data_IF_350355741580
#
_entry.id   IF_350355741580
#
_cell.length_a   1.000
_cell.length_b   1.000
_cell.length_c   1.000
_cell.angle_alpha   90.00
_cell.angle_beta   90.00
_cell.angle_gamma   90.00
#
_symmetry.space_group_name_H-M   'P 1'
#
loop_
_entity.id
_entity.type
_entity.pdbx_description
1 polymer ?
#
# COMPACT_ATOMS: atom_id res chain seq x y z
N UNK A 1 -11.59 11.34 -0.33
CA UNK A 1 -12.32 10.86 0.71
C UNK A 1 -13.04 10.67 -0.33
N UNK A 2 -12.78 8.51 0.26
CA UNK A 2 -13.90 7.56 -0.26
C UNK A 2 -14.73 7.19 0.83
N UNK A 3 -16.33 7.27 0.20
CA UNK A 3 -17.50 7.79 0.51
C UNK A 3 -17.81 6.33 1.59
N UNK A 4 -17.66 5.31 0.64
CA UNK A 4 -18.24 3.55 0.96
C UNK A 4 -16.76 2.86 1.88
N UNK A 5 -15.35 3.36 1.76
CA UNK A 5 -14.60 2.47 2.42
C UNK A 5 -15.01 2.08 3.68
N UNK A 6 -16.11 2.36 4.73
CA UNK A 6 -16.16 1.86 5.72
C UNK A 6 -17.68 1.43 5.95
N UNK A 7 -18.19 1.21 5.03
CA UNK A 7 -19.18 0.29 4.82
C UNK A 7 -19.08 -1.15 4.08
N UNK A 8 -18.41 -0.58 2.37
CA UNK A 8 -18.31 -2.08 1.99
C UNK A 8 -16.78 -2.37 1.53
N UNK A 9 -16.29 -3.57 1.14
CA UNK A 9 -15.55 -4.13 0.50
C UNK A 9 -14.87 -3.21 -0.37
N UNK A 10 -13.54 -3.18 -0.16
CA UNK A 10 -12.90 -2.23 -1.47
C UNK A 10 -11.51 -3.08 -1.43
N UNK A 11 -11.04 -2.99 -3.16
CA UNK A 11 -9.08 -3.70 -3.31
C UNK A 11 -8.44 -2.76 -2.84
N UNK A 12 -7.98 -2.90 -2.54
CA UNK A 12 -6.58 -1.71 -1.77
C UNK A 12 -4.88 -2.67 -2.70
N UNK A 13 -4.89 -2.26 -4.10
CA UNK A 13 -3.32 -2.87 -4.06
C UNK A 13 -2.22 -1.76 -4.30
N UNK A 14 -0.57 -2.16 -4.08
CA UNK A 14 0.60 -1.74 -4.20
C UNK A 14 1.12 -2.56 -5.04
N UNK A 15 1.62 -1.54 -6.42
CA UNK A 15 2.12 -2.29 -7.54
C UNK A 15 3.71 -1.74 -7.52
N UNK A 16 5.02 -2.42 -7.07
CA UNK A 16 6.21 -2.07 -7.25
C UNK A 16 6.71 -2.62 -8.77
N UNK A 17 6.88 -1.42 -9.38
CA UNK A 17 7.35 -1.93 -10.90
C UNK A 17 8.62 -1.76 -11.07
N UNK A 18 9.78 -2.42 -10.47
CA UNK A 18 11.29 -2.21 -10.61
C UNK A 18 11.85 -1.58 -11.87
N UNK A 19 11.09 -2.17 -13.14
CA UNK A 19 11.27 -1.95 -14.50
C UNK A 19 11.44 -0.44 -14.86
N UNK A 20 10.18 -0.16 -14.77
CA UNK A 20 9.21 1.62 -14.79
C UNK A 20 10.09 2.14 -13.84
N UNK A 21 10.96 1.59 -12.59
CA UNK A 21 11.30 2.65 -11.42
C UNK A 21 10.42 3.02 -10.76
N UNK A 22 8.75 2.55 -10.64
CA UNK A 22 7.90 3.47 -10.16
C UNK A 22 7.01 2.39 -9.10
N UNK A 23 5.98 3.14 -8.24
CA UNK A 23 5.21 2.58 -7.13
C UNK A 23 4.02 3.12 -7.52
N UNK A 24 2.89 2.33 -7.91
CA UNK A 24 1.40 2.63 -8.06
C UNK A 24 0.54 2.12 -7.01
N UNK A 25 -0.14 3.28 -5.84
CA UNK A 25 -1.48 2.58 -5.29
C UNK A 25 -2.74 2.93 -5.81
N UNK A 26 -3.58 1.77 -5.77
CA UNK A 26 -4.91 1.26 -6.29
C UNK A 26 -5.79 1.26 -5.51
N UNK A 27 -6.89 2.02 -6.00
CA UNK A 27 -8.30 1.81 -4.66
C UNK A 27 -9.09 1.13 -6.08
N UNK A 28 -9.59 0.47 -5.98
CA UNK A 28 -10.65 -0.50 -6.49
C UNK A 28 -10.32 -0.27 -8.02
N UNK A 29 -8.79 -1.21 -8.65
CA UNK A 29 -8.46 -0.96 -9.88
C UNK A 29 -7.92 0.43 -10.62
N UNK A 30 -8.65 1.58 -9.71
CA UNK A 30 -7.57 2.64 -10.38
C UNK A 30 -6.63 3.67 -9.39
N UNK A 31 -5.60 3.78 -10.22
CA UNK A 31 -4.45 4.49 -8.93
C UNK A 31 -4.90 5.74 -8.93
N UNK A 32 -4.48 6.11 -7.58
CA UNK A 32 -4.92 7.20 -6.80
C UNK A 32 -3.92 8.07 -6.47
N UNK A 33 -2.18 7.18 -6.71
CA UNK A 33 -1.44 7.76 -5.80
C UNK A 33 -0.27 7.03 -6.97
N UNK A 34 1.23 7.71 -6.94
CA UNK A 34 1.70 7.26 -7.66
C UNK A 34 3.45 8.01 -7.22
N UNK A 35 4.46 6.97 -7.14
CA UNK A 35 5.63 7.44 -6.75
C UNK A 35 7.17 7.09 -8.02
N UNK A 36 7.53 7.66 -8.68
CA UNK A 36 8.76 7.65 -9.31
C UNK A 36 10.22 7.60 -8.99
N UNK A 37 11.53 6.78 -8.87
CA UNK A 37 12.59 6.73 -8.27
C UNK A 37 12.83 7.86 -8.70
N UNK A 38 13.00 8.88 -9.55
CA UNK A 38 13.45 9.99 -10.13
C UNK A 38 12.97 11.17 -9.04
N UNK A 39 12.29 10.86 -7.83
CA UNK A 39 11.83 11.70 -6.67
C UNK A 39 13.09 11.94 -5.74
N UNK A 40 14.07 11.00 -5.88
CA UNK A 40 15.38 10.43 -4.73
C UNK A 40 16.43 9.73 -5.47
N UNK A 41 17.67 10.20 -4.25
CA UNK A 41 18.68 9.48 -4.85
C UNK A 41 18.76 7.99 -5.39
N UNK A 42 19.30 7.48 -6.35
CA UNK A 42 19.17 5.85 -6.25
C UNK A 42 19.31 5.21 -5.05
N UNK A 43 20.48 5.40 -4.02
CA UNK A 43 20.79 4.53 -2.34
C UNK A 43 19.76 4.53 -1.66
N UNK A 44 18.73 5.28 -2.02
CA UNK A 44 17.17 5.96 -1.11
C UNK A 44 16.46 5.43 -1.89
N UNK A 45 16.71 4.85 -2.89
CA UNK A 45 15.32 4.20 -3.64
C UNK A 45 15.78 2.71 -3.27
N UNK A 46 16.84 2.10 -3.92
CA UNK A 46 16.80 0.95 -3.36
C UNK A 46 17.03 0.48 -2.08
N UNK A 47 17.24 1.35 -0.63
CA UNK A 47 17.03 0.98 0.70
C UNK A 47 14.81 1.43 0.42
N UNK A 48 14.46 1.32 0.03
CA UNK A 48 13.00 1.89 0.25
C UNK A 48 12.32 0.16 -0.33
N UNK A 49 12.51 0.03 -1.68
CA UNK A 49 11.96 -1.30 -2.14
C UNK A 49 12.25 -2.17 -3.53
N UNK A 50 14.02 -2.16 -3.38
CA UNK A 50 14.63 -2.68 -4.27
C UNK A 50 15.43 -4.04 -2.94
N UNK A 51 14.46 -4.91 -2.66
CA UNK A 51 14.65 -5.94 -1.65
C UNK A 51 13.50 -6.45 -1.25
N UNK A 52 13.35 -7.79 -0.69
CA UNK A 52 12.59 -7.92 0.11
C UNK A 52 11.78 -7.39 0.78
N UNK A 53 10.52 -7.11 1.05
CA UNK A 53 9.56 -6.48 1.94
C UNK A 53 8.33 -7.74 2.79
N UNK A 54 7.80 -7.65 3.79
CA UNK A 54 6.92 -8.18 4.57
C UNK A 54 5.88 -7.36 4.95
N UNK A 55 4.11 -8.17 5.00
CA UNK A 55 3.37 -7.05 4.77
C UNK A 55 2.82 -7.16 6.37
N UNK A 56 2.17 -5.99 6.81
CA UNK A 56 1.87 -5.58 8.74
C UNK A 56 0.24 -5.11 8.24
N UNK A 57 -0.76 -5.74 8.81
CA UNK A 57 -2.19 -5.77 8.89
C UNK A 57 -2.45 -5.62 9.89
N UNK A 58 -3.26 -4.17 10.49
CA UNK A 58 -3.23 -3.65 11.96
C UNK A 58 -3.94 -2.73 11.95
N UNK A 59 -4.62 -2.52 13.08
CA UNK A 59 -5.75 -1.64 13.36
C UNK A 59 -4.88 -0.37 14.92
N UNK A 60 -4.65 0.40 14.57
CA UNK A 60 -3.61 1.42 15.37
C UNK A 60 -4.60 1.78 15.75
N UNK A 61 -4.92 2.19 17.05
CA UNK A 61 -5.42 3.24 18.29
C UNK A 61 -4.88 4.38 18.70
N UNK A 62 -4.94 5.56 18.21
CA UNK A 62 -4.83 7.03 19.03
C UNK A 62 -3.25 7.40 17.64
N UNK A 63 -2.40 8.24 18.57
CA UNK A 63 -1.19 8.62 17.49
C UNK A 63 -1.17 10.01 17.13
N UNK A 64 -0.15 10.74 16.14
CA UNK A 64 -0.31 11.60 15.60
C UNK A 64 -0.88 11.59 14.49
N UNK A 65 -1.24 10.33 13.67
CA UNK A 65 -1.84 10.46 12.60
C UNK A 65 -3.09 10.75 12.76
N UNK A 66 -3.83 9.77 13.13
CA UNK A 66 -5.36 10.51 13.81
C UNK A 66 -5.70 11.50 14.28
N UNK A 67 -4.62 12.00 14.88
CA UNK A 67 -4.69 13.50 15.81
C UNK A 67 -4.59 14.43 14.61
N UNK A 68 -3.84 14.64 14.00
CA UNK A 68 -3.55 15.23 12.71
C UNK A 68 -5.17 15.81 12.15
N UNK A 69 -5.89 14.71 11.82
CA UNK A 69 -7.28 14.93 11.48
C UNK A 69 -8.36 15.15 12.50
N UNK A 70 -7.85 15.80 13.82
CA UNK A 70 -8.57 15.96 14.89
C UNK A 70 -9.66 14.26 15.59
N UNK A 71 -8.92 13.46 15.02
CA UNK A 71 -9.16 12.18 16.36
C UNK A 71 -8.34 11.71 16.93
N UNK A 72 -8.57 11.86 18.28
CA UNK A 72 -7.60 11.69 19.69
C UNK A 72 -8.57 10.17 20.38
N UNK A 73 -7.87 9.09 20.60
CA UNK A 73 -8.40 7.87 20.78
C UNK A 73 -8.57 8.48 22.63
N UNK A 74 -9.91 8.25 23.00
CA UNK A 74 -10.46 8.46 24.10
C UNK A 74 -11.12 7.96 25.21
N UNK A 75 -12.38 7.81 26.20
CA UNK A 75 -13.32 7.23 26.42
C UNK A 75 -14.48 7.64 25.69
N UNK A 76 -14.52 8.56 24.69
CA UNK A 76 -15.62 8.58 23.75
C UNK A 76 -14.84 7.22 22.07
N UNK A 77 -14.41 6.64 22.60
CA UNK A 77 -13.84 6.08 21.54
C UNK A 77 -14.46 4.86 21.64
N UNK A 78 -14.98 4.46 20.59
CA UNK A 78 -16.02 2.87 20.56
C UNK A 78 -14.92 1.58 20.44
N UNK A 79 -15.24 0.36 20.97
CA UNK A 79 -14.30 -0.47 21.06
C UNK A 79 -14.85 -1.10 20.01
N UNK A 80 -14.35 -2.48 19.15
CA UNK A 80 -14.94 -3.47 18.73
C UNK A 80 -15.27 -3.46 17.32
N UNK A 81 -14.97 -2.32 17.07
CA UNK A 81 -15.21 -2.21 15.02
C UNK A 81 -13.84 -2.69 14.51
N UNK A 82 -14.01 -3.89 14.09
CA UNK A 82 -12.84 -5.01 13.06
C UNK A 82 -12.51 -4.15 11.83
N UNK A 83 -11.03 -4.76 11.39
CA UNK A 83 -10.78 -4.32 9.91
C UNK A 83 -11.08 -5.59 9.65
N UNK A 84 -11.85 -5.46 8.54
CA UNK A 84 -12.07 -6.94 7.88
C UNK A 84 -11.45 -7.34 6.81
N UNK A 85 -10.63 -8.00 6.36
CA UNK A 85 -10.23 -8.53 5.65
C UNK A 85 -10.52 -10.15 4.80
N UNK A 86 -10.73 -9.31 3.58
CA UNK A 86 -11.35 -11.17 3.35
C UNK A 86 -10.24 -11.76 2.37
N UNK A 87 -9.39 -11.38 1.76
CA UNK A 87 -8.22 -11.59 0.88
C UNK A 87 -7.25 -11.05 0.78
N UNK A 88 -6.04 -11.94 0.89
CA UNK A 88 -4.47 -11.15 0.87
C UNK A 88 -4.21 -12.18 -0.37
N UNK A 89 -3.54 -11.54 -1.27
CA UNK A 89 -3.30 -12.06 -3.07
C UNK A 89 -1.67 -11.22 -3.09
N UNK A 90 -0.75 -11.65 -3.80
CA UNK A 90 0.90 -11.40 -3.75
C UNK A 90 0.37 -11.66 -5.56
N UNK A 91 1.16 -11.07 -6.26
CA UNK A 91 1.44 -11.50 -7.73
C UNK A 91 2.96 -10.54 -7.71
N UNK A 92 3.19 -11.65 -9.14
CA UNK A 92 4.48 -11.14 -9.77
C UNK A 92 4.69 -11.50 -11.05
N UNK A 93 4.51 -10.51 -11.97
CA UNK A 93 4.82 -10.48 -13.45
C UNK A 93 6.36 -10.65 -13.55
N UNK A 94 6.25 -11.83 -14.63
CA UNK A 94 7.78 -11.54 -14.84
C UNK A 94 7.93 -10.76 -15.78
N UNK A 95 9.40 -10.88 -16.09
CA UNK A 95 9.96 -9.73 -17.48
C UNK A 95 10.09 -11.20 -18.36
N UNK A 96 9.76 -10.04 -19.43
CA UNK A 96 10.22 -11.00 -20.88
C UNK A 96 11.59 -11.77 -20.85
N UNK A 97 11.69 -12.98 -20.90
CA UNK A 97 12.95 -13.55 -20.81
C UNK A 97 13.45 -13.56 -21.96
N UNK A 98 14.76 -12.74 -22.86
CA UNK A 98 14.69 -13.31 -23.72
C UNK A 98 14.75 -14.69 -24.00
N UNK A 99 14.93 -15.42 -25.29
CA UNK A 99 14.76 -16.43 -26.01
C UNK A 99 16.02 -16.31 -26.22
N UNK A 100 17.22 -17.61 -25.07
CA UNK A 100 18.29 -17.98 -25.60
C UNK A 100 18.11 -19.46 -26.53
N UNK A 101 18.61 -19.82 -27.96
CA UNK A 101 18.32 -20.74 -28.38
C UNK A 101 19.43 -21.54 -28.13
N UNK A 102 19.42 -22.74 -27.83
CA UNK A 102 20.22 -23.78 -27.62
C UNK A 102 20.68 -23.77 -28.88
#
# INVERSE_FOLDING_TARGET
VCASCRTEFHAYAVEVDLGAREVRWYLDDRVYHRVSAGRMDAGTWKRAVDHGVFLILNVAIGGKLPAADGATAGPATEPGHPMRVDQVTVKVKGGEGGEGSG
#
